data_IF_373160522882
#
_entry.id   IF_373160522882
#
_cell.length_a   1.000
_cell.length_b   1.000
_cell.length_c   1.000
_cell.angle_alpha   90.00
_cell.angle_beta   90.00
_cell.angle_gamma   90.00
#
_symmetry.space_group_name_H-M   'P 1'
#
loop_
_entity.id
_entity.type
_entity.pdbx_description
1 polymer ?
#
# COMPACT_ATOMS: atom_id res chain seq x y z
N UNK A 1 45.99 -22.93 4.44
CA UNK A 1 44.69 -22.36 5.83
C UNK A 1 44.36 -21.09 5.55
N UNK A 2 43.26 -21.52 4.18
CA UNK A 2 42.58 -20.27 3.78
C UNK A 2 41.48 -19.83 5.04
N UNK A 3 41.84 -18.89 5.52
CA UNK A 3 40.73 -18.59 6.69
C UNK A 3 39.99 -17.53 5.98
N UNK A 4 39.00 -17.87 4.97
CA UNK A 4 37.79 -17.46 4.94
C UNK A 4 37.11 -16.62 6.11
N UNK A 5 37.06 -15.57 6.44
CA UNK A 5 36.70 -14.76 6.72
C UNK A 5 35.03 -14.30 5.52
N UNK A 6 34.05 -15.29 5.53
CA UNK A 6 32.90 -15.10 4.85
C UNK A 6 31.99 -13.90 5.88
N UNK A 7 31.93 -13.19 4.91
CA UNK A 7 31.24 -11.73 5.81
C UNK A 7 29.90 -12.56 5.69
N UNK A 8 29.39 -13.27 6.73
CA UNK A 8 28.00 -13.71 6.52
C UNK A 8 27.06 -12.59 7.09
N UNK A 9 27.16 -11.71 6.15
CA UNK A 9 26.28 -10.54 6.23
C UNK A 9 25.34 -10.93 5.28
N UNK A 10 23.95 -11.60 6.51
CA UNK A 10 23.26 -12.18 5.95
C UNK A 10 22.27 -12.17 4.77
N UNK A 11 22.54 -13.10 3.52
CA UNK A 11 21.73 -12.96 2.09
C UNK A 11 20.84 -12.59 2.42
N UNK A 12 20.22 -13.36 3.13
CA UNK A 12 18.41 -13.80 3.47
C UNK A 12 18.43 -12.27 3.86
N UNK A 13 18.42 -12.11 4.85
CA UNK A 13 18.58 -10.86 5.72
C UNK A 13 18.44 -9.63 4.75
N UNK A 14 19.49 -9.42 3.64
CA UNK A 14 19.45 -8.50 2.88
C UNK A 14 18.34 -8.60 1.76
N UNK A 15 18.01 -9.61 1.73
CA UNK A 15 16.87 -10.34 0.57
C UNK A 15 15.27 -9.96 1.15
N UNK A 16 14.99 -10.13 2.81
CA UNK A 16 14.20 -9.74 3.28
C UNK A 16 13.74 -8.38 3.31
N UNK A 17 15.11 -7.72 3.70
CA UNK A 17 14.66 -6.32 3.80
C UNK A 17 14.45 -5.64 2.18
N UNK A 18 15.08 -6.24 1.10
CA UNK A 18 14.88 -5.40 -0.07
C UNK A 18 13.20 -5.68 -0.54
N UNK A 19 12.44 -6.96 0.32
CA UNK A 19 11.58 -7.19 -0.19
C UNK A 19 10.45 -6.24 0.65
N UNK A 20 10.57 -6.33 1.89
CA UNK A 20 9.80 -5.44 2.59
C UNK A 20 9.80 -4.11 2.54
N UNK A 21 10.89 -3.63 2.13
CA UNK A 21 11.07 -1.99 1.48
C UNK A 21 10.11 -2.09 0.40
N UNK A 22 10.24 -2.89 -0.66
CA UNK A 22 9.77 -2.55 -1.93
C UNK A 22 8.15 -2.68 -1.37
N UNK A 23 7.74 -3.51 -0.68
CA UNK A 23 6.30 -3.89 -0.46
C UNK A 23 5.66 -3.11 0.53
N UNK A 24 6.53 -2.08 1.41
CA UNK A 24 6.16 -0.80 1.88
C UNK A 24 5.99 0.31 1.03
N UNK A 25 7.16 0.47 -0.10
CA UNK A 25 6.89 1.48 -0.98
C UNK A 25 5.68 1.34 -1.69
N UNK A 26 5.60 0.16 -2.67
CA UNK A 26 4.03 0.35 -3.10
C UNK A 26 2.73 0.39 -2.60
N UNK A 27 2.40 0.09 -1.18
CA UNK A 27 1.28 0.23 0.01
C UNK A 27 1.31 1.60 0.13
N UNK A 28 2.61 2.41 0.23
CA UNK A 28 2.64 3.80 0.67
C UNK A 28 1.52 5.02 -0.97
N UNK A 29 2.45 3.99 -1.75
CA UNK A 29 1.73 4.56 -3.27
C UNK A 29 0.70 4.13 -3.29
N UNK A 30 0.16 2.95 -3.36
CA UNK A 30 -1.50 2.91 -3.08
C UNK A 30 -2.19 3.89 -1.99
N UNK A 31 -1.68 3.97 -1.01
CA UNK A 31 -2.20 5.05 0.28
C UNK A 31 -2.19 6.98 -0.34
N UNK A 32 -1.12 6.76 -1.28
CA UNK A 32 -1.24 8.20 -1.55
C UNK A 32 -2.55 8.15 -2.60
N UNK A 33 -2.34 6.98 -3.81
CA UNK A 33 -3.43 7.24 -4.98
C UNK A 33 -4.93 7.22 -4.17
N UNK A 34 -5.29 6.72 -2.99
CA UNK A 34 -6.69 6.95 -2.43
C UNK A 34 -6.85 8.18 -1.95
N UNK A 35 -5.66 8.91 -1.06
CA UNK A 35 -5.87 10.14 -1.11
C UNK A 35 -6.12 11.24 -2.45
N UNK A 36 -5.48 10.90 -2.91
CA UNK A 36 -5.93 11.39 -3.96
C UNK A 36 -6.88 11.38 -5.44
N UNK A 37 -7.70 10.31 -5.79
CA UNK A 37 -8.96 9.88 -5.71
C UNK A 37 -10.33 10.27 -5.07
N UNK A 38 -9.85 10.67 -3.60
CA UNK A 38 -10.91 10.73 -2.98
C UNK A 38 -10.99 12.51 -2.85
N UNK A 39 -9.54 13.12 -2.67
CA UNK A 39 -9.78 14.80 -3.09
C UNK A 39 -10.13 14.60 -4.93
N UNK A 40 -9.99 14.22 -5.57
CA UNK A 40 -10.84 14.21 -7.08
C UNK A 40 -12.64 14.02 -7.48
N UNK A 41 -12.94 13.01 -6.03
CA UNK A 41 -14.28 12.57 -5.80
C UNK A 41 -14.98 13.94 -5.18
N UNK A 42 -14.50 14.60 -3.96
CA UNK A 42 -14.38 15.63 -3.59
C UNK A 42 -14.55 16.75 -4.10
N UNK A 43 -14.05 16.89 -5.27
CA UNK A 43 -13.79 18.49 -5.82
C UNK A 43 -15.32 17.84 -7.09
N UNK A 44 -15.30 16.85 -7.43
CA UNK A 44 -16.34 16.58 -8.44
C UNK A 44 -17.81 16.29 -7.94
N UNK A 45 -17.88 16.37 -6.58
CA UNK A 45 -19.31 16.35 -5.99
C UNK A 45 -19.54 17.82 -5.58
N UNK A 46 -18.60 18.56 -4.76
CA UNK A 46 -19.00 19.51 -4.91
C UNK A 46 -18.96 20.60 -6.03
N UNK A 47 -18.56 20.30 -7.33
CA UNK A 47 -18.76 21.30 -8.60
C UNK A 47 -20.60 20.54 -8.34
N UNK A 48 -20.68 19.31 -8.59
CA UNK A 48 -22.49 18.79 -9.00
C UNK A 48 -23.27 19.80 -8.13
N UNK A 49 -23.41 19.57 -6.85
CA UNK A 49 -23.59 20.19 -5.64
C UNK A 49 -24.25 22.01 -5.93
N UNK A 50 -23.02 22.48 -6.51
CA UNK A 50 -23.09 23.98 -6.98
C UNK A 50 -23.67 24.37 -8.16
N UNK A 51 -23.71 23.07 -8.92
CA UNK A 51 -24.54 23.40 -10.23
C UNK A 51 -26.04 22.62 -10.75
N UNK A 52 -26.03 22.09 -10.04
CA UNK A 52 -27.69 20.69 -10.35
C UNK A 52 -28.63 21.74 -9.60
N UNK A 53 -30.08 21.85 -10.04
CA UNK A 53 -31.14 22.27 -9.40
C UNK A 53 -31.54 21.74 -8.09
N UNK A 54 -31.90 23.16 -7.09
CA UNK A 54 -32.76 22.74 -5.77
C UNK A 54 -33.84 21.45 -5.94
N UNK A 55 -33.62 20.72 -5.18
CA UNK A 55 -34.25 19.35 -5.17
C UNK A 55 -33.44 18.29 -5.27
N UNK A 56 -32.14 18.28 -6.14
CA UNK A 56 -31.23 17.09 -6.40
C UNK A 56 -30.29 16.74 -5.18
N UNK A 57 -30.29 17.54 -4.27
CA UNK A 57 -29.46 17.26 -3.18
C UNK A 57 -29.41 16.19 -2.54
N UNK A 58 -30.58 15.40 -2.24
CA UNK A 58 -30.80 14.30 -1.53
C UNK A 58 -30.01 13.29 -2.67
N UNK A 59 -29.82 13.17 -3.72
CA UNK A 59 -29.73 11.63 -5.09
C UNK A 59 -28.48 11.94 -4.90
N UNK A 60 -27.65 13.41 -4.98
CA UNK A 60 -26.19 13.65 -5.00
C UNK A 60 -25.44 13.10 -3.64
N UNK A 61 -26.00 13.41 -2.57
CA UNK A 61 -25.73 13.12 -1.15
C UNK A 61 -25.75 11.44 -1.29
N UNK A 62 -26.61 10.56 -1.84
CA UNK A 62 -27.10 9.11 -1.97
C UNK A 62 -25.87 8.45 -2.75
N UNK A 63 -25.20 9.49 -4.04
CA UNK A 63 -24.55 8.76 -4.80
C UNK A 63 -22.70 9.46 -4.54
N UNK A 64 -22.71 10.44 -3.31
CA UNK A 64 -21.31 10.51 -2.67
C UNK A 64 -21.25 9.41 -1.34
N UNK A 65 -20.57 8.19 -2.39
CA UNK A 65 -20.57 7.08 -1.29
C UNK A 65 -18.98 6.96 -1.03
N UNK A 66 -18.36 8.02 -1.41
CA UNK A 66 -16.74 7.97 -1.33
C UNK A 66 -16.42 8.97 -0.62
N UNK A 67 -16.61 8.37 0.97
CA UNK A 67 -16.69 9.65 2.00
C UNK A 67 -15.53 9.52 2.35
N UNK A 68 -15.41 10.12 3.73
CA UNK A 68 -14.15 10.39 4.68
C UNK A 68 -14.05 8.26 5.38
N UNK A 69 -15.66 7.69 5.97
CA UNK A 69 -15.35 6.89 6.52
C UNK A 69 -15.13 5.87 4.97
N UNK A 70 -15.35 5.70 4.18
CA UNK A 70 -15.01 4.90 2.94
C UNK A 70 -13.43 5.05 2.97
N UNK A 71 -12.92 6.23 2.80
CA UNK A 71 -11.60 6.31 2.80
C UNK A 71 -10.99 5.93 3.51
N UNK A 72 -11.31 5.83 4.74
CA UNK A 72 -10.47 5.39 6.09
C UNK A 72 -10.84 3.72 6.05
N UNK A 73 -11.64 3.13 5.74
CA UNK A 73 -12.12 1.40 5.46
C UNK A 73 -10.90 0.92 4.70
N UNK A 74 -10.67 1.85 3.63
CA UNK A 74 -9.87 1.57 2.14
C UNK A 74 -8.62 1.76 2.68
N UNK A 75 -8.06 3.20 3.40
CA UNK A 75 -6.56 2.92 3.84
C UNK A 75 -6.33 1.75 5.13
N UNK A 76 -7.03 1.37 5.60
CA UNK A 76 -7.08 0.24 6.95
C UNK A 76 -6.59 -1.04 6.00
N UNK A 77 -7.83 -1.57 5.17
CA UNK A 77 -7.90 -2.59 4.21
C UNK A 77 -6.61 -2.69 3.42
N UNK A 78 -5.82 -0.93 2.95
CA UNK A 78 -4.57 -1.54 2.02
C UNK A 78 -3.38 -1.95 3.07
N UNK A 79 -3.27 -1.11 4.32
CA UNK A 79 -2.24 -1.60 5.06
C UNK A 79 -2.44 -2.97 5.52
N UNK A 80 -3.31 -3.20 5.87
CA UNK A 80 -3.80 -4.71 6.13
C UNK A 80 -3.08 -5.51 5.21
N UNK A 81 -2.98 -5.65 4.17
CA UNK A 81 -2.70 -6.36 3.12
C UNK A 81 -1.62 -6.53 2.87
N UNK A 82 -0.76 -5.04 2.99
CA UNK A 82 0.96 -5.23 2.75
C UNK A 82 1.40 -5.52 4.26
N UNK A 83 0.67 -5.36 5.32
CA UNK A 83 1.25 -5.89 6.61
C UNK A 83 1.47 -7.54 6.33
N UNK A 84 0.13 -8.03 5.95
CA UNK A 84 0.06 -9.35 6.04
C UNK A 84 1.02 -9.88 4.94
N UNK A 85 1.25 -9.14 3.27
CA UNK A 85 2.16 -9.45 2.52
C UNK A 85 3.14 -9.86 2.99
N UNK A 86 3.90 -9.00 3.41
CA UNK A 86 5.46 -8.85 4.38
C UNK A 86 5.54 -10.10 5.54
N UNK A 87 4.39 -9.83 5.86
CA UNK A 87 4.84 -11.59 7.21
C UNK A 87 4.35 -12.93 5.87
N UNK A 88 4.01 -12.95 5.23
CA UNK A 88 4.22 -14.17 4.56
C UNK A 88 5.32 -13.86 3.36
N UNK A 89 5.79 -13.14 3.36
CA UNK A 89 7.26 -12.97 2.26
C UNK A 89 8.21 -13.82 3.56
N UNK A 90 8.37 -12.80 4.60
CA UNK A 90 9.05 -13.21 5.83
C UNK A 90 9.45 -14.82 6.04
N UNK A 91 8.14 -15.37 6.35
CA UNK A 91 7.48 -17.02 7.02
C UNK A 91 7.76 -17.85 5.66
N UNK A 92 7.83 -17.24 4.18
CA UNK A 92 8.48 -18.22 2.96
C UNK A 92 9.78 -18.10 3.40
N UNK A 93 10.17 -17.38 3.15
CA UNK A 93 12.11 -16.66 3.04
C UNK A 93 12.55 -17.50 4.25
N UNK A 94 11.96 -17.99 5.49
CA UNK A 94 12.45 -19.04 6.36
C UNK A 94 12.58 -20.50 5.42
N UNK A 95 11.67 -20.89 4.80
CA UNK A 95 12.03 -22.43 4.19
C UNK A 95 12.70 -22.27 2.96
N UNK A 96 14.18 -21.34 2.89
CA UNK A 96 14.98 -21.28 2.13
C UNK A 96 16.48 -21.28 2.36
N UNK A 97 17.40 -21.70 1.72
CA UNK A 97 18.80 -20.92 1.66
C UNK A 97 19.29 -19.86 0.27
N UNK A 98 19.33 -18.62 0.94
CA UNK A 98 19.61 -17.55 0.40
C UNK A 98 21.04 -17.18 -0.05
N UNK A 99 21.85 -17.76 -1.02
CA UNK A 99 23.34 -17.09 -1.30
C UNK A 99 22.88 -16.47 -2.67
N UNK A 100 24.08 -15.06 -2.64
CA UNK A 100 24.22 -13.88 -4.09
C UNK A 100 25.45 -15.12 -4.48
N UNK A 101 25.15 -14.57 -6.12
CA UNK A 101 26.45 -14.74 -6.59
C UNK A 101 26.34 -13.20 -7.82
N UNK A 102 27.26 -12.66 -7.51
CA UNK A 102 27.69 -11.24 -8.11
C UNK A 102 28.23 -11.60 -9.55
N UNK A 103 27.76 -10.79 -10.30
CA UNK A 103 28.77 -10.77 -11.97
C UNK A 103 29.78 -10.08 -11.88
#
# INVERSE_FOLDING_TARGET
MIVRYKVYMNAEDIFKKCCQRNTVSLFKGFLMMLEDLHKEHQIHFNKLRQNLPEGCVPLIDQADYFDEDKLQHLRKRTLDIGNETIRNIEGEIDNYIIGFTFK
#
